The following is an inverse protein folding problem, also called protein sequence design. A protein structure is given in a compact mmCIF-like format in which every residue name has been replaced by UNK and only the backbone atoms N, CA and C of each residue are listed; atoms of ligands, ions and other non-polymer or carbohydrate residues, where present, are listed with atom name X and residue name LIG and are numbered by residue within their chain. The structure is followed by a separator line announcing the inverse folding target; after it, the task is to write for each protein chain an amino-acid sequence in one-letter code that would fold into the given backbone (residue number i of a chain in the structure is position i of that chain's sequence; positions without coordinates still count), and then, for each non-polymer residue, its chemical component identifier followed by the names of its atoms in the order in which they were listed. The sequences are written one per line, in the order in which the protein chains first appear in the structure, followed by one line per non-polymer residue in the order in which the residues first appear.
data_IF_403342429775
#
_entry.id   IF_403342429775
#
_cell.length_a   1.000
_cell.length_b   1.000
_cell.length_c   1.000
_cell.angle_alpha   90.00
_cell.angle_beta   90.00
_cell.angle_gamma   90.00
#
_symmetry.space_group_name_H-M   'P 1'
#
loop_
_entity.id
_entity.type
_entity.pdbx_description
1 polymer ?
#
# COMPACT_ATOMS: atom_id res chain seq x y z
N UNK A 1 2.17 -21.96 -8.36
CA UNK A 1 2.13 -20.48 -8.22
C UNK A 1 3.14 -19.87 -7.19
N UNK A 2 3.86 -18.89 -8.12
CA UNK A 2 4.92 -17.93 -7.30
C UNK A 2 4.72 -17.00 -6.70
N UNK A 3 5.08 -16.81 -5.37
CA UNK A 3 5.10 -15.89 -4.44
C UNK A 3 6.34 -15.02 -5.06
N UNK A 4 5.97 -13.82 -5.10
CA UNK A 4 6.80 -12.59 -5.89
C UNK A 4 7.24 -11.96 -4.52
N UNK A 5 8.89 -11.85 -4.03
CA UNK A 5 9.07 -10.62 -3.45
C UNK A 5 9.08 -9.07 -4.17
N UNK A 6 7.77 -8.59 -4.15
CA UNK A 6 7.69 -7.44 -4.43
C UNK A 6 8.24 -6.32 -3.22
N UNK A 7 9.76 -6.22 -3.44
CA UNK A 7 10.38 -6.01 -2.46
C UNK A 7 10.33 -4.13 -2.33
N UNK A 8 8.77 -3.96 -1.43
CA UNK A 8 8.78 -2.54 -0.93
C UNK A 8 10.07 -1.83 -0.24
N UNK A 9 10.70 -1.20 -0.85
CA UNK A 9 11.88 -0.53 -0.32
C UNK A 9 12.59 -0.85 1.73
N UNK A 10 13.61 -1.05 2.11
CA UNK A 10 13.71 -1.24 3.20
C UNK A 10 13.38 -0.02 3.68
N UNK A 11 12.89 0.51 4.75
CA UNK A 11 12.56 1.55 5.30
C UNK A 11 13.41 2.00 5.96
N UNK A 12 14.72 1.96 5.52
CA UNK A 12 16.24 2.13 6.67
C UNK A 12 16.17 3.94 7.21
N UNK A 13 15.38 5.05 7.44
CA UNK A 13 15.75 6.21 7.38
C UNK A 13 16.29 6.27 8.59
N UNK A 14 16.97 7.11 9.43
CA UNK A 14 17.03 7.49 10.71
C UNK A 14 15.84 8.53 11.04
N UNK A 15 15.30 8.68 12.58
CA UNK A 15 14.63 9.24 13.33
C UNK A 15 14.35 10.83 12.48
N UNK A 16 15.22 11.06 12.46
CA UNK A 16 15.39 12.78 12.03
C UNK A 16 15.53 12.74 10.55
N UNK A 17 15.46 11.72 9.90
CA UNK A 17 15.77 11.51 8.64
C UNK A 17 13.80 11.21 7.93
N UNK A 18 13.31 10.51 8.95
CA UNK A 18 11.75 10.44 9.04
C UNK A 18 11.18 11.45 9.12
N UNK A 19 11.29 12.68 10.48
CA UNK A 19 10.76 13.85 10.85
C UNK A 19 11.22 14.80 9.73
N UNK A 20 11.99 15.25 8.96
CA UNK A 20 12.48 15.87 7.50
C UNK A 20 11.46 15.55 6.59
N UNK A 21 11.24 13.97 6.59
CA UNK A 21 10.18 13.57 5.08
C UNK A 21 8.78 14.17 5.80
N UNK A 22 8.93 13.93 7.58
CA UNK A 22 7.50 14.44 7.96
C UNK A 22 6.66 15.84 7.94
N UNK A 23 8.10 16.35 7.22
CA UNK A 23 8.13 18.03 7.36
C UNK A 23 7.76 18.07 5.50
N UNK A 24 8.25 17.66 4.92
CA UNK A 24 8.01 17.65 2.98
C UNK A 24 6.61 17.29 2.73
N UNK A 25 6.29 16.56 3.76
CA UNK A 25 4.37 15.92 3.13
C UNK A 25 3.92 17.54 3.71
N UNK A 26 3.85 17.76 4.53
CA UNK A 26 3.78 19.11 5.12
C UNK A 26 3.32 20.44 4.06
N UNK A 27 5.11 20.31 3.52
CA UNK A 27 4.93 21.21 2.45
C UNK A 27 4.49 20.68 1.40
N UNK A 28 4.19 19.79 0.66
CA UNK A 28 3.72 19.38 -0.54
C UNK A 28 1.63 19.70 -0.20
N UNK A 29 1.75 19.15 1.06
CA UNK A 29 0.32 19.76 1.14
C UNK A 29 -0.28 21.10 0.57
N UNK A 30 0.55 22.04 1.20
CA UNK A 30 0.66 23.44 1.46
C UNK A 30 0.81 24.12 -0.05
N UNK A 31 1.38 23.49 -0.64
CA UNK A 31 1.43 23.59 -2.36
C UNK A 31 0.55 23.04 -3.03
N UNK A 32 -0.26 22.25 -2.58
CA UNK A 32 -0.85 21.99 -3.59
C UNK A 32 -2.50 22.24 -2.90
N UNK A 33 -2.22 23.26 -1.90
CA UNK A 33 -3.57 23.85 -1.29
C UNK A 33 -4.41 23.07 -0.54
N UNK A 34 -3.59 21.91 -0.39
CA UNK A 34 -4.53 20.80 0.76
C UNK A 34 -4.20 21.37 2.11
N UNK A 35 -5.79 21.65 2.72
CA UNK A 35 -5.68 22.46 4.20
C UNK A 35 -5.22 21.69 5.32
N UNK A 36 -4.20 21.17 5.45
CA UNK A 36 -3.82 20.42 6.99
C UNK A 36 -4.46 20.78 8.31
N UNK A 37 -5.66 20.71 8.52
CA UNK A 37 -6.24 21.30 10.04
C UNK A 37 -5.30 20.83 11.08
N UNK A 38 -5.03 21.68 12.45
CA UNK A 38 -4.20 21.48 13.55
C UNK A 38 -5.06 20.41 14.21
N UNK A 39 -4.45 19.34 14.42
CA UNK A 39 -5.07 18.62 15.67
C UNK A 39 -6.06 17.60 14.43
N UNK A 40 -5.97 17.37 13.14
CA UNK A 40 -6.19 16.38 12.18
C UNK A 40 -5.75 14.77 12.84
N UNK A 41 -6.42 14.15 11.97
CA UNK A 41 -5.60 12.55 12.33
C UNK A 41 -4.36 12.47 11.68
N UNK A 42 -4.42 12.99 10.45
CA UNK A 42 -2.99 13.06 9.54
C UNK A 42 -1.80 14.14 10.13
N UNK A 43 -2.69 15.13 10.83
CA UNK A 43 -1.46 16.04 11.60
C UNK A 43 -1.00 15.38 12.66
N UNK A 44 -2.18 14.65 13.63
CA UNK A 44 -1.42 14.31 15.01
C UNK A 44 -0.61 13.00 14.44
N UNK A 45 -0.61 12.30 13.04
CA UNK A 45 0.20 10.86 12.97
C UNK A 45 1.55 11.84 12.76
N UNK A 46 1.66 12.53 11.75
CA UNK A 46 2.59 12.82 10.90
C UNK A 46 3.86 13.65 12.51
N UNK A 47 3.31 14.08 13.27
CA UNK A 47 4.10 14.69 14.78
C UNK A 47 4.53 13.85 15.80
N UNK A 48 3.84 12.54 15.27
CA UNK A 48 4.93 11.27 15.46
C UNK A 48 6.45 11.17 15.30
N UNK A 49 6.48 11.51 14.03
CA UNK A 49 8.19 11.43 13.95
C UNK A 49 8.63 12.53 14.39
N UNK A 50 8.33 13.55 14.38
CA UNK A 50 8.72 14.67 15.18
C UNK A 50 9.27 14.48 16.92
N UNK A 51 8.31 13.64 17.51
CA UNK A 51 8.01 12.97 19.03
C UNK A 51 9.45 12.28 18.72
N UNK A 52 9.17 11.47 18.05
CA UNK A 52 10.48 9.92 17.78
C UNK A 52 12.00 10.66 17.65
N UNK A 53 11.77 11.92 17.04
CA UNK A 53 13.54 12.57 16.88
C UNK A 53 13.73 12.69 17.23
N UNK A 54 12.95 13.92 18.71
CA UNK A 54 12.91 14.72 19.57
C UNK A 54 13.34 13.38 20.91
N UNK A 55 13.04 12.60 21.28
CA UNK A 55 13.22 11.21 22.00
C UNK A 55 14.42 10.97 22.25
N UNK A 56 14.43 10.42 21.00
CA UNK A 56 16.03 9.80 20.28
C UNK A 56 17.01 11.08 20.77
N UNK A 57 17.29 12.69 20.02
CA UNK A 57 17.88 13.27 20.58
C UNK A 57 18.00 13.89 22.10
N UNK A 58 17.09 13.66 22.81
CA UNK A 58 16.98 13.65 24.30
C UNK A 58 17.41 12.32 25.11
N UNK A 59 18.00 11.23 24.24
CA UNK A 59 17.99 9.63 25.10
C UNK A 59 17.08 9.09 25.93
N UNK A 60 15.60 9.51 25.51
CA UNK A 60 14.61 9.30 26.04
C UNK A 60 14.07 8.24 25.42
N UNK A 61 13.76 6.83 26.39
CA UNK A 61 12.82 5.46 25.25
C UNK A 61 11.46 6.60 24.98
N UNK A 62 11.29 6.31 23.69
CA UNK A 62 10.06 6.73 23.39
C UNK A 62 8.74 5.75 23.68
N UNK A 63 7.80 6.08 23.60
CA UNK A 63 6.27 5.10 23.84
C UNK A 63 6.76 4.35 21.96
N UNK A 64 6.39 3.04 22.42
CA UNK A 64 6.24 2.23 21.35
C UNK A 64 5.37 2.60 20.12
N UNK A 65 4.40 3.14 20.61
CA UNK A 65 3.56 3.71 20.01
C UNK A 65 4.17 4.52 19.12
N UNK A 66 4.55 5.56 19.72
CA UNK A 66 5.76 6.32 18.80
C UNK A 66 6.25 6.00 17.68
N UNK A 67 7.37 5.02 18.23
CA UNK A 67 8.14 3.82 17.25
C UNK A 67 7.07 3.40 16.29
N UNK A 68 5.83 2.80 16.25
CA UNK A 68 4.89 1.95 15.36
C UNK A 68 4.51 3.26 14.48
N UNK A 69 4.09 4.39 14.63
CA UNK A 69 3.31 5.22 13.93
C UNK A 69 4.15 6.02 12.76
N UNK A 70 5.66 5.89 13.68
CA UNK A 70 6.82 7.13 13.05
C UNK A 70 7.09 5.80 11.82
N UNK A 71 7.22 4.73 11.97
CA UNK A 71 7.66 3.74 10.99
C UNK A 71 6.56 3.62 9.76
N UNK A 72 4.99 3.66 10.02
CA UNK A 72 3.80 4.34 9.32
C UNK A 72 4.32 5.49 8.76
N UNK A 73 4.39 6.92 9.36
CA UNK A 73 4.43 7.93 8.64
C UNK A 73 5.73 8.04 7.90
N UNK A 74 7.02 7.43 7.63
CA UNK A 74 8.07 6.45 6.92
C UNK A 74 6.96 6.17 5.65
N UNK A 75 6.29 5.48 6.04
CA UNK A 75 5.88 4.82 4.67
C UNK A 75 5.04 5.59 3.70
N UNK A 76 4.04 6.70 4.78
CA UNK A 76 3.46 7.69 3.84
C UNK A 76 4.37 8.78 3.30
N UNK A 77 5.08 8.80 4.26
CA UNK A 77 5.57 10.26 3.44
C UNK A 77 6.41 9.94 2.13
N UNK A 78 7.12 8.93 1.86
CA UNK A 78 7.97 8.73 0.68
C UNK A 78 6.72 8.09 -0.14
N UNK A 79 5.31 8.10 -0.17
CA UNK A 79 4.32 7.81 -0.90
C UNK A 79 3.99 9.16 -1.25
N UNK A 80 4.12 9.93 -0.73
CA UNK A 80 3.59 11.58 -0.79
C UNK A 80 5.01 12.54 -1.73
N UNK A 81 5.90 12.29 -0.98
CA UNK A 81 7.12 13.02 -1.46
C UNK A 81 7.78 12.33 -2.94
N UNK A 82 7.47 10.92 -3.16
CA UNK A 82 8.14 11.14 -4.58
C UNK A 82 6.90 11.10 -5.51
N UNK A 83 5.66 11.78 -5.58
CA UNK A 83 4.59 12.36 -6.06
C UNK A 83 4.39 13.83 -6.12
N UNK A 84 5.01 14.55 -5.73
CA UNK A 84 4.93 16.02 -5.93
C UNK A 84 4.14 16.67 -6.96
N UNK A 85 4.52 16.48 -8.39
CA UNK A 85 4.19 16.73 -9.57
C UNK A 85 3.05 16.27 -10.12
N UNK A 86 2.77 15.27 -9.33
CA UNK A 86 1.21 14.50 -10.37
C UNK A 86 0.23 14.84 -9.96
N UNK A 87 -0.05 15.06 -11.18
CA UNK A 87 -1.59 16.55 -11.42
C UNK A 87 -2.78 15.00 -11.00
N UNK A 88 -2.65 14.12 -10.56
CA UNK A 88 -4.21 13.67 -10.45
C UNK A 88 -4.09 13.04 -9.10
N UNK A 89 -3.18 13.35 -8.33
CA UNK A 89 -3.61 12.87 -6.69
C UNK A 89 -4.34 13.96 -6.07
N UNK A 90 -4.78 15.07 -6.39
CA UNK A 90 -5.50 15.99 -5.27
C UNK A 90 -6.55 15.82 -4.54
N UNK A 91 -7.59 15.06 -4.60
CA UNK A 91 -8.38 14.27 -4.14
C UNK A 91 -8.04 13.19 -2.84
N UNK A 92 -7.25 12.67 -3.59
CA UNK A 92 -6.66 11.42 -2.79
C UNK A 92 -5.89 12.26 -1.15
N UNK A 93 -5.41 13.49 -1.46
CA UNK A 93 -4.41 14.52 -0.65
C UNK A 93 -5.44 14.98 0.17
N UNK A 94 -6.27 15.45 -0.59
CA UNK A 94 -7.95 15.49 0.36
C UNK A 94 -8.50 15.11 1.25
N UNK A 95 -8.25 13.51 0.94
CA UNK A 95 -9.27 12.65 1.60
C UNK A 95 -8.08 11.96 2.73
N UNK A 96 -6.90 12.35 2.38
CA UNK A 96 -6.05 11.66 3.85
C UNK A 96 -6.24 13.15 4.48
N UNK A 97 -5.85 14.21 4.12
CA UNK A 97 -6.12 15.50 5.32
C UNK A 97 -7.02 15.20 6.06
N UNK A 98 -8.24 14.92 5.72
CA UNK A 98 -9.63 15.10 5.92
C UNK A 98 -9.95 13.98 6.94
N UNK A 99 -9.89 12.43 6.69
CA UNK A 99 -10.29 11.66 6.85
C UNK A 99 -9.31 10.75 8.28
N UNK A 100 -9.72 9.97 9.10
CA UNK A 100 -8.85 9.09 9.82
C UNK A 100 -7.45 8.42 9.45
N UNK A 101 -6.47 8.48 9.38
CA UNK A 101 -5.02 8.01 9.28
C UNK A 101 -4.44 7.04 10.14
N UNK A 102 -4.67 6.84 11.41
CA UNK A 102 -3.73 5.93 12.72
C UNK A 102 -3.64 4.83 12.27
N UNK A 103 -3.10 3.98 12.26
CA UNK A 103 -2.87 3.00 11.68
C UNK A 103 -3.89 1.31 12.37
N UNK A 104 -3.98 1.98 14.17
CA UNK A 104 -4.43 1.31 14.47
C UNK A 104 -5.96 0.92 14.15
N UNK A 105 -6.44 2.62 13.85
CA UNK A 105 -7.82 2.59 13.57
C UNK A 105 -8.39 1.51 12.41
N UNK A 106 -8.93 0.37 12.78
CA UNK A 106 -9.43 -0.80 12.22
C UNK A 106 -11.01 -0.32 11.15
N UNK A 107 -11.39 0.98 11.58
CA UNK A 107 -12.71 1.61 10.71
C UNK A 107 -12.67 2.04 9.31
N UNK A 108 -13.55 2.18 8.29
CA UNK A 108 -12.99 2.11 7.11
C UNK A 108 -12.90 3.62 6.89
N UNK A 109 -11.83 4.03 6.34
CA UNK A 109 -11.23 5.59 5.85
C UNK A 109 -11.09 5.81 4.65
N UNK A 110 -11.42 6.38 3.97
CA UNK A 110 -11.34 7.38 2.49
C UNK A 110 -9.96 7.53 2.67
N UNK A 111 -9.39 8.62 4.19
CA UNK A 111 -7.88 8.64 3.71
C UNK A 111 -6.89 7.17 3.87
N UNK A 112 -7.12 6.14 4.05
CA UNK A 112 -6.38 4.93 4.09
C UNK A 112 -6.28 4.39 2.82
N UNK A 113 -7.82 4.70 2.46
CA UNK A 113 -8.08 4.46 0.64
C UNK A 113 -6.99 5.07 0.17
N UNK A 114 -7.07 6.09 -0.07
CA UNK A 114 -6.31 6.70 -0.83
C UNK A 114 -4.78 6.96 -0.32
N UNK A 115 -4.21 6.61 0.77
CA UNK A 115 -2.85 6.33 1.23
C UNK A 115 -2.53 4.89 0.29
N UNK A 116 -3.52 4.22 0.56
CA UNK A 116 -3.19 2.96 -0.46
C UNK A 116 -2.64 2.85 -2.04
N UNK A 117 -3.72 3.79 -2.82
CA UNK A 117 -3.44 4.26 -3.83
C UNK A 117 -2.21 5.17 -4.47
N UNK A 118 -1.95 5.92 -3.35
CA UNK A 118 -0.66 6.77 -3.30
C UNK A 118 0.74 5.69 -2.95
N UNK A 119 0.75 4.71 -1.93
CA UNK A 119 1.75 3.83 -2.03
C UNK A 119 2.07 3.52 -3.38
N UNK A 120 0.86 2.79 -4.03
CA UNK A 120 1.01 2.07 -5.41
C UNK A 120 1.45 2.92 -6.42
N UNK A 121 0.93 3.65 -6.18
CA UNK A 121 1.42 4.75 -7.23
C UNK A 121 2.93 5.08 -7.50
N UNK A 122 3.00 5.57 -6.05
CA UNK A 122 5.06 5.86 -5.40
C UNK A 122 5.75 4.84 -6.12
N UNK A 123 5.06 3.21 -5.44
CA UNK A 123 6.13 2.08 -6.08
C UNK A 123 6.02 2.09 -7.23
N UNK A 124 5.23 2.06 -8.40
CA UNK A 124 5.14 2.01 -9.65
C UNK A 124 6.43 2.90 -10.21
N UNK A 125 5.88 4.43 -10.18
CA UNK A 125 6.78 4.97 -10.67
C UNK A 125 8.80 5.42 -9.99
N UNK A 126 8.80 4.72 -8.72
CA UNK A 126 9.89 4.34 -8.32
C UNK A 126 10.31 3.19 -9.05
N UNK A 127 10.10 2.22 -9.51
CA UNK A 127 10.14 1.25 -10.59
C UNK A 127 10.62 1.97 -12.15
N UNK A 128 10.84 2.48 -12.15
CA UNK A 128 10.64 3.68 -13.47
C UNK A 128 9.44 3.13 -14.70
N UNK A 129 8.35 2.88 -14.16
CA UNK A 129 7.10 2.55 -15.06
C UNK A 129 6.54 3.71 -15.20
N UNK A 130 5.66 3.75 -16.48
CA UNK A 130 4.69 4.87 -16.86
C UNK A 130 3.54 5.14 -16.18
N UNK A 131 3.94 5.74 -14.69
CA UNK A 131 1.89 5.20 -13.98
C UNK A 131 1.76 6.55 -13.66
N UNK A 132 0.63 6.45 -13.82
CA UNK A 132 -0.45 8.30 -13.22
C UNK A 132 -1.80 8.24 -12.72
N UNK A 133 -1.92 8.96 -11.97
CA UNK A 133 -3.20 8.47 -10.79
C UNK A 133 -4.14 9.00 -11.83
N UNK A 134 -4.86 8.37 -12.21
CA UNK A 134 -6.28 8.00 -13.10
C UNK A 134 -7.06 7.73 -13.09
N UNK A 135 -8.33 7.70 -13.14
CA UNK A 135 -9.14 6.52 -13.17
C UNK A 135 -9.01 4.96 -13.83
N UNK A 136 -9.54 3.91 -13.21
CA UNK A 136 -10.30 3.94 -12.35
C UNK A 136 -9.56 4.09 -10.69
N UNK A 137 -8.44 4.42 -10.59
CA UNK A 137 -7.49 4.86 -9.74
C UNK A 137 -5.82 4.76 -9.63
N UNK A 138 -5.36 4.00 -10.35
CA UNK A 138 -4.18 4.21 -11.27
C UNK A 138 -4.10 3.39 -12.93
N UNK A 139 -3.51 4.20 -13.81
CA UNK A 139 -3.20 4.00 -15.06
C UNK A 139 -1.76 3.45 -15.41
N UNK A 140 -0.77 2.62 -15.72
CA UNK A 140 -0.30 2.37 -16.16
C UNK A 140 0.89 1.52 -17.41
N UNK A 141 1.79 2.18 -18.10
CA UNK A 141 2.14 1.96 -19.38
C UNK A 141 3.63 1.08 -19.02
N UNK A 142 3.49 -0.19 -19.65
CA UNK A 142 4.53 -0.71 -19.69
C UNK A 142 5.17 -1.42 -21.23
N UNK A 143 4.68 -0.58 -21.99
CA UNK A 143 4.44 -1.58 -23.34
C UNK A 143 3.11 -1.78 -24.32
N UNK A 144 2.73 -2.01 -23.81
CA UNK A 144 0.95 -2.49 -23.70
C UNK A 144 -0.31 -1.25 -23.77
N UNK A 145 0.39 -0.20 -24.13
CA UNK A 145 -0.87 0.83 -23.55
C UNK A 145 -1.07 1.43 -21.86
N UNK A 146 -2.47 1.68 -21.92
CA UNK A 146 -2.98 2.30 -20.31
C UNK A 146 -3.20 1.01 -20.10
N UNK A 147 -2.75 0.39 -19.25
CA UNK A 147 -2.80 -0.63 -18.23
C UNK A 147 -3.92 0.11 -16.95
N UNK A 148 -5.04 -0.06 -16.47
CA UNK A 148 -5.58 -0.09 -15.53
C UNK A 148 -5.37 -0.77 -14.25
N UNK A 149 -5.33 -0.40 -13.45
CA UNK A 149 -5.19 -0.80 -11.54
C UNK A 149 -6.31 0.00 -10.71
N UNK A 150 -7.41 -0.99 -10.15
CA UNK A 150 -7.94 -0.79 -9.47
C UNK A 150 -7.77 -0.93 -8.07
N UNK A 151 -7.44 0.04 -7.01
CA UNK A 151 -6.96 0.01 -5.84
C UNK A 151 -7.98 -0.48 -4.77
N UNK A 152 -8.10 -1.28 -3.89
CA UNK A 152 -9.49 -1.72 -3.24
C UNK A 152 -8.62 -2.22 -1.76
N UNK A 153 -8.85 -1.24 -0.76
CA UNK A 153 -8.52 -1.86 0.61
C UNK A 153 -9.65 -2.98 1.20
N UNK A 154 -9.16 -3.70 2.07
CA UNK A 154 -9.85 -4.81 2.70
C UNK A 154 -10.01 -4.46 4.13
N UNK A 155 -11.68 -4.06 4.36
CA UNK A 155 -11.38 -3.98 5.83
C UNK A 155 -11.88 -5.43 6.54
N UNK A 156 -12.60 -5.60 5.81
CA UNK A 156 -13.08 -7.31 6.63
C UNK A 156 -13.62 -8.52 5.74
N UNK A 157 -13.31 -9.63 6.04
CA UNK A 157 -13.16 -10.80 5.01
C UNK A 157 -14.54 -10.80 4.65
N UNK A 158 -15.05 -10.57 5.43
CA UNK A 158 -16.95 -10.46 4.38
C UNK A 158 -17.50 -9.71 3.23
N UNK A 159 -16.32 -8.43 3.27
CA UNK A 159 -16.30 -7.49 2.70
C UNK A 159 -16.10 -7.62 0.76
N UNK A 160 -14.93 -8.95 0.94
CA UNK A 160 -14.75 -9.32 -0.24
C UNK A 160 -15.16 -9.20 -1.37
N UNK A 161 -16.05 -9.80 -1.03
CA UNK A 161 -17.11 -10.07 -2.83
C UNK A 161 -17.22 -8.77 -3.58
N UNK A 162 -17.83 -8.18 -2.26
CA UNK A 162 -18.58 -6.74 -2.65
C UNK A 162 -17.32 -5.85 -3.07
N UNK A 163 -16.58 -5.69 -2.63
CA UNK A 163 -15.14 -4.97 -3.27
C UNK A 163 -14.75 -5.43 -4.59
N UNK A 164 -14.07 -6.58 -4.63
CA UNK A 164 -14.26 -6.92 -5.64
C UNK A 164 -14.92 -7.10 -6.92
N UNK A 165 -16.37 -7.16 -6.43
CA UNK A 165 -17.33 -6.65 -7.50
C UNK A 165 -17.07 -4.88 -8.07
N UNK A 166 -16.86 -4.14 -7.05
CA UNK A 166 -16.58 -2.99 -7.39
C UNK A 166 -15.62 -2.47 -8.46
N UNK A 167 -14.69 -3.09 -7.99
CA UNK A 167 -13.50 -2.48 -8.76
C UNK A 167 -13.27 -3.64 -10.58
N UNK A 168 -13.64 -4.16 -10.60
CA UNK A 168 -14.82 -4.97 -11.79
C UNK A 168 -14.90 -4.04 -12.54
N UNK A 169 -16.40 -3.80 -11.98
CA UNK A 169 -17.08 -2.69 -12.54
C UNK A 169 -16.17 -0.95 -13.09
N UNK A 170 -15.17 -0.92 -12.26
CA UNK A 170 -14.63 0.39 -12.68
C UNK A 170 -13.48 -0.32 -13.70
N UNK A 171 -13.35 -1.32 -14.08
CA UNK A 171 -12.57 -1.98 -15.14
C UNK A 171 -12.94 -1.98 -16.41
N UNK A 172 -14.68 -2.07 -16.34
CA UNK A 172 -15.08 -1.91 -17.43
C UNK A 172 -15.09 -1.49 -18.49
N UNK A 173 -14.98 0.06 -18.80
CA UNK A 173 -14.56 0.86 -19.59
C UNK A 173 -13.30 0.74 -20.11
N UNK A 174 -12.12 -0.24 -19.57
CA UNK A 174 -10.88 -0.57 -20.24
C UNK A 174 -11.37 -2.16 -20.83
N UNK A 175 -12.34 -2.17 -21.32
CA UNK A 175 -12.76 -3.81 -21.70
C UNK A 175 -12.00 -5.09 -20.60
N UNK A 176 -12.50 -4.62 -19.52
CA UNK A 176 -11.85 -5.94 -18.80
C UNK A 176 -10.53 -5.66 -18.48
N UNK A 177 -9.28 -5.07 -19.27
CA UNK A 177 -8.42 -6.05 -18.95
C UNK A 177 -7.02 -4.63 -18.03
N UNK A 178 -7.11 -5.30 -16.84
CA UNK A 178 -6.29 -4.66 -15.85
C UNK A 178 -6.41 -5.44 -14.48
N UNK A 179 -5.86 -5.06 -13.77
CA UNK A 179 -5.29 -5.33 -12.13
C UNK A 179 -6.47 -5.49 -11.18
N UNK A 180 -7.05 -6.35 -10.21
CA UNK A 180 -7.40 -5.43 -9.02
C UNK A 180 -6.55 -5.79 -7.60
N UNK A 181 -5.85 -4.45 -7.42
CA UNK A 181 -4.88 -4.16 -6.34
C UNK A 181 -5.68 -4.20 -5.08
N UNK A 182 -5.88 -5.35 -4.32
CA UNK A 182 -6.01 -5.26 -3.28
C UNK A 182 -5.32 -5.43 -1.66
N UNK A 183 -5.18 -4.31 -0.55
CA UNK A 183 -4.86 -3.89 0.56
C UNK A 183 -5.48 -4.71 1.65
N UNK A 184 -4.43 -5.36 2.40
CA UNK A 184 -4.95 -6.65 3.27
C UNK A 184 -4.65 -6.01 4.73
N UNK A 185 -3.83 -4.94 5.11
CA UNK A 185 -3.31 -4.09 6.00
C UNK A 185 -4.04 -4.13 7.51
N UNK A 186 -5.25 -3.98 7.07
CA UNK A 186 -6.30 -3.70 8.26
C UNK A 186 -6.95 -4.94 8.64
N UNK A 187 -6.72 -5.96 8.13
CA UNK A 187 -7.04 -7.86 8.36
C UNK A 187 -5.84 -8.31 9.27
N UNK A 188 -4.29 -7.52 9.11
CA UNK A 188 -3.92 -8.25 9.88
C UNK A 188 -4.20 -7.88 11.48
N UNK A 189 -3.70 -9.08 12.45
CA UNK A 189 -4.65 -8.92 13.66
C UNK A 189 -3.64 -7.80 14.82
N UNK A 190 -5.00 -7.56 14.69
CA UNK A 190 -4.58 -6.05 16.22
C UNK A 190 -3.83 -6.46 17.58
N UNK A 191 -2.67 -5.51 17.56
CA UNK A 191 -1.67 -5.81 18.92
C UNK A 191 -0.75 -7.03 18.68
N UNK A 192 -0.45 -7.59 17.64
CA UNK A 192 0.39 -8.99 17.25
C UNK A 192 1.16 -8.32 16.44
N UNK A 193 2.28 -7.36 16.86
CA UNK A 193 3.76 -7.07 16.06
C UNK A 193 3.97 -8.45 15.67
N UNK A 194 4.27 -8.84 14.11
CA UNK A 194 5.27 -9.79 13.78
C UNK A 194 6.15 -10.15 14.23
N UNK A 195 6.56 -10.98 15.33
CA UNK A 195 7.50 -10.83 15.93
C UNK A 195 8.46 -11.98 15.58
N UNK A 196 9.61 -11.97 14.97
CA UNK A 196 10.14 -12.96 14.04
C UNK A 196 11.94 -12.68 14.07
N UNK A 197 12.59 -13.04 13.97
CA UNK A 197 14.17 -13.19 13.64
C UNK A 197 15.16 -11.76 13.08
N UNK A 198 14.58 -12.55 11.41
CA UNK A 198 14.81 -10.92 10.68
C UNK A 198 13.70 -10.63 9.31
N UNK A 199 14.37 -9.98 8.93
CA UNK A 199 13.53 -8.97 8.00
C UNK A 199 12.90 -10.06 6.75
N UNK A 200 13.66 -11.16 5.89
CA UNK A 200 13.32 -12.35 5.94
C UNK A 200 12.20 -13.34 6.02
N UNK A 201 11.99 -13.27 7.46
CA UNK A 201 10.92 -14.28 7.94
C UNK A 201 9.88 -13.30 8.04
N UNK A 202 9.96 -11.64 8.55
CA UNK A 202 8.77 -11.22 8.61
C UNK A 202 8.11 -11.28 7.21
N UNK A 203 8.86 -11.16 6.28
CA UNK A 203 8.49 -11.35 4.54
C UNK A 203 7.54 -12.50 3.96
N UNK A 204 8.21 -13.82 4.69
CA UNK A 204 8.11 -15.10 4.42
C UNK A 204 6.25 -14.97 5.34
N UNK A 205 6.77 -14.22 6.22
CA UNK A 205 4.80 -14.87 7.20
C UNK A 205 3.83 -14.02 6.28
N UNK A 206 4.24 -12.72 5.92
CA UNK A 206 3.23 -11.67 4.94
C UNK A 206 2.88 -12.42 3.85
N UNK A 207 4.06 -13.35 3.13
CA UNK A 207 3.85 -14.02 2.11
C UNK A 207 2.93 -15.36 2.33
N UNK A 208 3.10 -16.17 3.35
CA UNK A 208 1.71 -16.76 3.85
C UNK A 208 0.47 -16.48 3.99
N UNK A 209 0.05 -15.34 4.44
CA UNK A 209 -0.87 -14.43 4.97
C UNK A 209 -1.33 -14.07 3.37
N UNK A 210 -0.87 -13.79 2.59
CA UNK A 210 -1.58 -13.28 1.40
C UNK A 210 -1.87 -14.45 0.46
N UNK A 211 -1.18 -15.40 0.79
CA UNK A 211 -1.57 -17.32 0.19
C UNK A 211 -2.79 -17.67 0.92
N UNK A 212 -2.81 -17.52 1.73
CA UNK A 212 -4.49 -18.24 2.75
C UNK A 212 -4.95 -17.13 2.43
N UNK A 213 -4.75 -16.05 2.17
CA UNK A 213 -6.02 -14.76 1.54
C UNK A 213 -6.60 -15.31 0.62
N UNK A 214 -5.33 -15.66 -0.61
CA UNK A 214 -6.22 -15.96 -1.68
C UNK A 214 -6.90 -17.60 -1.70
N UNK A 215 -6.44 -18.37 -1.29
CA UNK A 215 -7.23 -19.19 -0.96
C UNK A 215 -8.61 -19.48 -0.38
N UNK A 216 -8.76 -18.62 0.97
CA UNK A 216 -9.95 -18.72 1.74
C UNK A 216 -11.18 -18.32 0.97
N UNK A 217 -10.89 -17.18 -0.22
CA UNK A 217 -11.05 -16.48 -1.37
C UNK A 217 -11.38 -17.06 -2.69
N UNK A 218 -10.88 -18.07 -2.71
CA UNK A 218 -10.42 -18.47 -4.44
C UNK A 218 -11.68 -18.02 -4.98
N UNK A 219 -12.67 -18.78 -4.96
CA UNK A 219 -13.71 -18.93 -5.89
C UNK A 219 -14.34 -17.33 -6.18
N UNK A 220 -14.35 -16.47 -5.11
CA UNK A 220 -14.22 -14.84 -5.84
C UNK A 220 -13.66 -14.41 -6.53
N UNK A 221 -12.13 -14.76 -6.51
CA UNK A 221 -11.24 -13.99 -7.34
C UNK A 221 -10.90 -14.80 -8.50
N UNK A 222 -11.32 -16.04 -8.49
CA UNK A 222 -11.53 -17.27 -9.62
C UNK A 222 -13.12 -16.73 -10.71
N UNK A 223 -13.85 -16.73 -10.06
CA UNK A 223 -15.06 -15.64 -11.32
C UNK A 223 -15.07 -14.76 -11.55
N UNK A 224 -14.12 -13.74 -11.06
CA UNK A 224 -13.58 -12.61 -11.57
C UNK A 224 -12.84 -12.65 -12.50
N UNK A 225 -11.53 -13.33 -12.75
CA UNK A 225 -11.08 -13.47 -13.48
C UNK A 225 -11.61 -14.42 -14.83
N UNK A 226 -12.20 -15.71 -14.74
CA UNK A 226 -12.73 -16.88 -15.36
C UNK A 226 -13.82 -15.94 -16.30
N UNK A 227 -14.54 -14.76 -15.63
CA UNK A 227 -15.81 -14.52 -16.18
C UNK A 227 -15.05 -12.95 -16.95
N UNK A 228 -13.97 -12.90 -17.00
CA UNK A 228 -13.10 -11.66 -17.65
C UNK A 228 -13.31 -10.26 -17.55
N UNK A 229 -13.54 -10.32 -16.07
CA UNK A 229 -13.62 -9.30 -15.32
C UNK A 229 -12.38 -8.33 -14.97
N UNK A 230 -11.66 -9.05 -14.95
CA UNK A 230 -9.70 -8.70 -14.95
C UNK A 230 -9.00 -9.38 -14.97
N UNK A 231 -8.08 -9.13 -15.56
CA UNK A 231 -6.46 -9.96 -15.91
C UNK A 231 -6.01 -10.09 -14.60
N UNK A 232 -6.22 -10.08 -13.50
CA UNK A 232 -5.56 -10.89 -12.27
C UNK A 232 -5.27 -9.79 -11.36
N UNK A 233 -5.53 -10.38 -9.59
CA UNK A 233 -5.01 -9.92 -8.70
C UNK A 233 -3.85 -9.27 -8.42
N UNK A 234 -3.45 -8.12 -7.68
CA UNK A 234 -2.28 -7.57 -7.05
C UNK A 234 -2.93 -7.59 -5.15
N UNK A 235 -2.00 -8.54 -4.56
CA UNK A 235 -2.53 -8.25 -3.19
C UNK A 235 -1.24 -8.20 -2.14
N UNK A 236 -1.72 -6.87 -1.46
CA UNK A 236 -0.37 -6.22 -0.87
C UNK A 236 -1.19 -6.49 0.86
N UNK A 237 0.60 -6.86 1.66
CA UNK A 237 -0.36 -6.65 2.95
C UNK A 237 1.23 -6.15 3.47
N UNK A 238 1.16 -4.92 4.49
CA UNK A 238 2.09 -4.36 5.46
C UNK A 238 1.78 -4.42 6.72
N UNK A 239 2.52 -4.45 7.72
CA UNK A 239 2.43 -5.21 9.12
C UNK A 239 3.69 -4.43 9.89
N UNK A 240 3.37 -4.14 10.71
CA UNK A 240 4.43 -3.74 11.86
C UNK A 240 5.06 -4.92 12.30
N UNK A 241 6.64 -5.14 12.34
CA UNK A 241 7.36 -6.48 13.22
C UNK A 241 8.10 -6.03 13.89
N UNK A 242 8.77 -7.28 15.05
CA UNK A 242 9.39 -6.82 15.37
C UNK A 242 10.59 -7.65 15.51
N UNK A 243 11.69 -7.17 14.79
CA UNK A 243 12.88 -8.51 14.65
C UNK A 243 14.03 -8.72 15.95
N UNK A 244 14.27 -9.70 16.06
CA UNK A 244 14.55 -10.01 17.23
C UNK A 244 16.27 -10.02 16.82
N UNK A 245 16.91 -10.70 16.22
CA UNK A 245 18.63 -10.84 15.37
C UNK A 245 18.73 -9.15 14.45
N UNK A 246 17.90 -8.82 14.36
CA UNK A 246 18.29 -7.25 14.00
C UNK A 246 18.57 -6.01 14.68
N UNK A 247 19.52 -5.09 14.19
CA UNK A 247 20.32 -4.08 14.99
C UNK A 247 18.77 -3.11 15.10
N UNK A 248 18.27 -2.80 13.87
CA UNK A 248 16.67 -2.35 14.34
C UNK A 248 15.47 -3.17 14.69
N UNK A 249 15.30 -3.21 15.85
CA UNK A 249 14.19 -4.53 15.90
C UNK A 249 12.79 -3.78 15.73
N UNK A 250 12.20 -2.85 15.39
CA UNK A 250 11.54 -2.08 14.38
C UNK A 250 11.30 -1.91 13.37
N UNK A 251 10.67 -2.50 12.30
CA UNK A 251 10.23 -2.83 10.83
C UNK A 251 9.14 -2.94 10.64
N UNK A 252 9.35 -2.17 9.72
CA UNK A 252 7.60 -1.96 8.87
C UNK A 252 7.74 -3.06 7.24
N UNK A 253 6.87 -4.52 7.37
CA UNK A 253 7.14 -5.41 6.97
C UNK A 253 5.79 -5.17 5.80
N UNK A 254 6.07 -5.27 4.29
CA UNK A 254 5.50 -4.85 3.35
C UNK A 254 5.86 -6.44 2.36
N UNK A 255 5.10 -6.79 1.87
CA UNK A 255 4.60 -8.02 0.60
C UNK A 255 3.74 -7.87 -0.05
N UNK A 256 3.92 -7.61 -1.47
CA UNK A 256 3.08 -8.29 -2.38
C UNK A 256 3.42 -9.47 -3.08
N UNK A 257 1.92 -9.92 -3.27
CA UNK A 257 1.66 -11.11 -4.32
C UNK A 257 1.01 -11.14 -5.32
N UNK A 258 1.54 -11.47 -7.01
CA UNK A 258 0.18 -11.89 -7.93
C UNK A 258 -0.33 -12.74 -7.91
N UNK A 259 -1.50 -12.77 -8.50
CA UNK A 259 -2.34 -13.96 -8.64
C UNK A 259 -3.34 -14.09 -10.15
N UNK A 260 -3.59 -14.96 -10.59
CA UNK A 260 -4.54 -15.19 -11.78
C UNK A 260 -4.65 -16.52 -12.15
N UNK A 261 -5.05 -17.14 -13.23
CA UNK A 261 -5.63 -18.36 -13.28
C UNK A 261 -4.91 -18.46 -15.00
N UNK A 262 -4.03 -19.54 -15.07
CA UNK A 262 -3.67 -20.20 -16.77
C UNK A 262 -4.25 -20.40 -17.55
N UNK A 263 -5.99 -20.62 -17.31
CA UNK A 263 -6.77 -20.97 -17.96
C UNK A 263 -7.84 -19.55 -18.67
N UNK A 264 -7.61 -18.39 -18.33
CA UNK A 264 -7.97 -17.06 -18.58
C UNK A 264 -8.13 -16.76 -20.03
N UNK A 265 -8.63 -16.01 -20.94
CA UNK A 265 -8.25 -15.80 -22.28
C UNK A 265 -6.38 -15.47 -22.44
N UNK A 266 -5.90 -15.73 -23.61
CA UNK A 266 -4.61 -15.67 -23.73
C UNK A 266 -3.92 -14.26 -23.70
N UNK A 267 -5.13 -13.20 -24.19
CA UNK A 267 -4.18 -11.73 -23.93
C UNK A 267 -4.42 -11.28 -22.48
N UNK A 268 -5.00 -11.55 -21.84
CA UNK A 268 -5.55 -11.37 -20.26
C UNK A 268 -4.06 -11.58 -19.48
N UNK A 269 -3.91 -12.97 -19.62
CA UNK A 269 -2.81 -13.63 -19.42
C UNK A 269 -1.75 -12.99 -19.67
N UNK A 270 -1.49 -12.34 -21.22
CA UNK A 270 0.14 -12.00 -21.59
C UNK A 270 0.30 -11.18 -20.88
N UNK A 271 -0.96 -9.81 -20.81
CA UNK A 271 -0.89 -8.71 -20.03
C UNK A 271 -0.45 -9.06 -19.08
N UNK A 272 -1.13 -9.52 -18.14
CA UNK A 272 -0.70 -9.71 -16.20
C UNK A 272 0.48 -9.97 -15.99
N UNK A 273 1.41 -11.25 -17.10
CA UNK A 273 2.70 -11.60 -17.08
C UNK A 273 3.74 -10.59 -17.54
N UNK A 274 3.37 -9.89 -18.22
CA UNK A 274 3.78 -8.43 -18.76
C UNK A 274 3.85 -7.88 -17.94
N UNK A 275 3.10 -7.39 -17.03
CA UNK A 275 2.92 -6.50 -15.73
C UNK A 275 3.76 -6.92 -14.34
N UNK A 276 3.35 -8.80 -14.29
CA UNK A 276 4.50 -9.08 -13.55
C UNK A 276 5.71 -9.43 -13.44
N UNK A 277 6.44 -8.92 -15.02
CA UNK A 277 7.87 -9.04 -15.01
C UNK A 277 8.58 -7.41 -14.62
N UNK A 278 7.59 -6.42 -14.49
CA UNK A 278 7.56 -5.00 -14.48
C UNK A 278 7.69 -4.96 -12.94
N UNK A 279 7.22 -6.00 -11.87
CA UNK A 279 6.82 -5.90 -10.52
C UNK A 279 8.19 -6.43 -10.13
N UNK A 280 9.40 -7.14 -10.84
CA UNK A 280 10.27 -8.18 -10.59
C UNK A 280 10.31 -9.49 -10.59
N UNK A 281 9.38 -10.40 -11.54
CA UNK A 281 9.21 -11.72 -11.76
C UNK A 281 10.00 -11.95 -12.80
#
# INVERSE_FOLDING_TARGET
MKSVDVVSKAWTDTYEEIAAKAQLVRDVLEQRNVRLRSGSALSQLLSQADKLSLAWAEQVKPDDRVVWEAAFVNRLADAVTNLPDEPGIQEALKRMAGSVMQPDDRNTSQGKDALWELVLLSDLKSRGLAAKAAEPDILVDFGMGDYPIACKKIWSESGVEKRVSHAAKQLAPFNNGGVIALNLDDLVPVGKAVSVPTKELAKAVLTKFNLDFIERHRDVLQDAVMSGKCDGFFISTTAFAVLAEEETSAYLATQGSLWHLGDSSPEACERFLAFGHTQGM
#
